data_IF_536359346696
#
_entry.id   IF_536359346696
#
_cell.length_a   1.000
_cell.length_b   1.000
_cell.length_c   1.000
_cell.angle_alpha   90.00
_cell.angle_beta   90.00
_cell.angle_gamma   90.00
#
_symmetry.space_group_name_H-M   'P 1'
#
loop_
_entity.id
_entity.type
_entity.pdbx_description
1 polymer ?
#
# COMPACT_ATOMS: atom_id res chain seq x y z
N UNK A 1 -31.65 5.95 2.42
CA UNK A 1 -32.64 6.07 0.74
C UNK A 1 -31.40 7.17 0.51
N UNK A 2 -31.59 8.70 0.73
CA UNK A 2 -30.66 9.78 0.05
C UNK A 2 -29.26 9.64 0.43
N UNK A 3 -28.86 8.78 1.82
CA UNK A 3 -27.32 8.86 1.56
C UNK A 3 -26.78 7.49 0.95
N UNK A 4 -27.78 6.76 0.57
CA UNK A 4 -27.00 5.19 -0.21
C UNK A 4 -26.77 5.27 -1.68
N UNK A 5 -27.80 6.47 -1.99
CA UNK A 5 -27.46 7.15 -3.69
C UNK A 5 -26.31 7.84 -3.70
N UNK A 6 -25.65 8.79 -2.86
CA UNK A 6 -24.58 9.69 -2.65
C UNK A 6 -23.69 8.74 -2.32
N UNK A 7 -23.49 7.75 -1.75
CA UNK A 7 -22.33 6.69 -1.74
C UNK A 7 -22.35 6.08 -3.20
N UNK A 8 -22.94 5.38 -3.46
CA UNK A 8 -23.19 4.84 -4.72
C UNK A 8 -22.62 6.03 -6.03
N UNK A 9 -23.17 7.09 -5.89
CA UNK A 9 -22.27 8.16 -7.03
C UNK A 9 -20.73 8.58 -6.87
N UNK A 10 -20.86 8.47 -5.53
CA UNK A 10 -19.01 8.61 -5.00
C UNK A 10 -17.91 7.07 -5.48
N UNK A 11 -18.56 6.34 -5.25
CA UNK A 11 -18.27 4.78 -5.85
C UNK A 11 -18.07 5.01 -7.22
N UNK A 12 -19.18 5.61 -8.23
CA UNK A 12 -18.95 5.23 -9.74
C UNK A 12 -17.97 6.74 -10.20
N UNK A 13 -18.29 7.67 -9.55
CA UNK A 13 -16.98 8.89 -9.57
C UNK A 13 -15.72 8.13 -9.96
N UNK A 14 -15.37 7.54 -8.43
CA UNK A 14 -13.70 6.56 -8.26
C UNK A 14 -13.67 5.59 -9.40
N UNK A 15 -14.58 5.26 -9.34
CA UNK A 15 -14.60 3.84 -10.60
C UNK A 15 -14.23 4.31 -12.16
N UNK A 16 -14.47 5.35 -12.11
CA UNK A 16 -14.75 5.93 -13.59
C UNK A 16 -13.29 7.35 -13.51
N UNK A 17 -12.96 7.67 -12.20
CA UNK A 17 -11.52 7.99 -12.65
C UNK A 17 -10.27 7.12 -12.76
N UNK A 18 -10.56 5.79 -11.93
CA UNK A 18 -9.26 4.76 -12.02
C UNK A 18 -9.31 4.34 -13.82
N UNK A 19 -10.71 4.34 -14.33
CA UNK A 19 -10.62 3.76 -15.76
C UNK A 19 -10.49 4.76 -16.62
N UNK A 20 -10.51 5.87 -16.47
CA UNK A 20 -9.30 7.07 -17.05
C UNK A 20 -8.03 7.45 -16.55
N UNK A 21 -7.59 6.66 -15.93
CA UNK A 21 -6.45 6.70 -15.98
C UNK A 21 -5.69 5.14 -16.32
N UNK A 22 -5.40 5.54 -17.73
CA UNK A 22 -4.82 4.13 -18.42
C UNK A 22 -3.41 3.75 -17.78
N UNK A 23 -3.90 2.08 -17.28
CA UNK A 23 -2.87 1.26 -16.30
C UNK A 23 -2.48 1.18 -15.14
N UNK A 24 -3.67 1.46 -14.54
CA UNK A 24 -3.87 0.70 -13.32
C UNK A 24 -3.92 -0.82 -13.89
N UNK A 25 -3.13 -1.77 -13.26
CA UNK A 25 -3.02 -3.18 -13.32
C UNK A 25 -4.47 -3.42 -12.06
N UNK A 26 -5.06 -4.21 -13.27
CA UNK A 26 -6.65 -4.62 -12.71
C UNK A 26 -6.36 -4.90 -11.00
N UNK A 27 -5.10 -5.85 -10.67
CA UNK A 27 -5.16 -5.97 -9.22
C UNK A 27 -4.30 -4.96 -8.52
N UNK A 28 -3.88 -3.86 -8.79
CA UNK A 28 -3.71 -2.51 -8.53
C UNK A 28 -4.56 -1.53 -7.84
N UNK A 29 -5.46 -1.63 -8.84
CA UNK A 29 -6.92 -0.81 -8.34
C UNK A 29 -8.33 -1.43 -7.10
N UNK A 30 -8.23 -3.19 -7.43
CA UNK A 30 -8.05 -3.84 -6.47
C UNK A 30 -7.98 -3.76 -4.87
N UNK A 31 -6.31 -3.46 -5.06
CA UNK A 31 -5.55 -3.09 -3.93
C UNK A 31 -5.86 -2.18 -3.41
N UNK A 32 -5.82 -0.82 -3.98
CA UNK A 32 -6.74 0.35 -3.78
C UNK A 32 -8.26 0.29 -2.82
N UNK A 33 -9.16 -0.32 -3.89
CA UNK A 33 -10.18 -0.92 -3.35
C UNK A 33 -10.53 -1.54 -1.83
N UNK A 34 -9.33 -3.04 -2.00
CA UNK A 34 -9.56 -3.50 -0.36
C UNK A 34 -8.68 -2.70 0.64
N UNK A 35 -7.74 -1.94 0.54
CA UNK A 35 -7.36 -1.17 1.61
C UNK A 35 -7.75 -0.55 1.88
N UNK A 36 -8.40 1.06 0.93
CA UNK A 36 -8.88 1.60 1.33
C UNK A 36 -10.67 1.39 1.89
N UNK A 37 -11.22 -0.03 1.41
CA UNK A 37 -12.60 0.06 1.68
C UNK A 37 -12.43 -0.37 3.50
N UNK A 38 -11.14 -1.26 3.84
CA UNK A 38 -11.04 -1.40 5.37
C UNK A 38 -10.33 -0.37 5.77
N UNK A 39 -9.79 0.95 4.95
CA UNK A 39 -9.66 2.14 5.29
C UNK A 39 -11.28 3.31 5.81
N UNK A 40 -11.75 2.67 5.43
CA UNK A 40 -13.51 3.63 4.75
C UNK A 40 -14.60 2.70 5.50
N UNK A 41 -14.69 1.55 5.64
CA UNK A 41 -15.44 0.53 6.42
C UNK A 41 -15.79 -0.29 7.00
N UNK A 42 -15.00 -0.19 8.68
CA UNK A 42 -15.15 -0.17 9.70
C UNK A 42 -15.45 1.02 10.62
N UNK A 43 -16.22 0.74 11.65
CA UNK A 43 -16.18 2.48 12.70
C UNK A 43 -14.44 1.97 13.55
N UNK A 44 -13.69 1.54 13.21
CA UNK A 44 -12.52 1.28 13.62
C UNK A 44 -11.15 1.25 12.75
N UNK A 45 -10.69 2.42 12.68
CA UNK A 45 -9.41 2.15 11.72
C UNK A 45 -8.75 1.38 11.94
N UNK A 46 -8.01 0.73 10.66
CA UNK A 46 -7.55 -0.75 10.24
C UNK A 46 -6.20 -0.46 11.60
N UNK A 47 -5.50 -1.47 12.16
CA UNK A 47 -4.62 -1.45 12.96
C UNK A 47 -2.90 -1.07 11.53
N UNK A 48 -2.64 -0.31 11.71
CA UNK A 48 -0.88 0.31 11.40
C UNK A 48 -0.23 -1.00 11.05
N UNK A 49 -0.02 -1.76 11.91
CA UNK A 49 0.74 -2.86 11.84
C UNK A 49 0.19 -3.36 10.92
N UNK A 50 -0.90 -4.28 10.76
CA UNK A 50 -1.47 -4.65 9.50
C UNK A 50 -1.21 -4.31 8.13
N UNK A 51 -1.79 -2.77 8.30
CA UNK A 51 -1.16 -2.35 6.90
C UNK A 51 0.19 -2.48 6.53
N UNK A 52 0.84 -1.92 7.49
CA UNK A 52 1.99 -1.88 7.11
C UNK A 52 2.72 -3.38 6.93
N UNK A 53 2.73 -4.41 7.52
CA UNK A 53 2.76 -6.26 7.07
C UNK A 53 1.86 -6.01 5.60
N UNK A 54 1.17 -6.06 4.96
CA UNK A 54 0.36 -6.26 3.69
C UNK A 54 1.21 -5.71 2.88
N UNK A 55 1.63 -4.32 3.44
CA UNK A 55 2.17 -3.13 1.83
C UNK A 55 3.54 -4.03 1.72
N UNK A 56 4.20 -4.48 3.08
CA UNK A 56 5.87 -4.70 2.80
C UNK A 56 5.81 -6.43 2.29
N UNK A 57 4.93 -6.93 2.54
CA UNK A 57 4.98 -8.06 1.54
C UNK A 57 4.57 -7.88 0.15
N UNK A 58 3.72 -7.59 -0.38
CA UNK A 58 3.34 -7.21 -1.56
C UNK A 58 4.27 -6.42 -2.20
N UNK A 59 5.32 -5.00 -1.55
CA UNK A 59 6.26 -4.54 -2.90
C UNK A 59 7.46 -6.31 -2.52
N UNK A 60 7.55 -6.56 -1.63
CA UNK A 60 8.82 -7.75 -1.61
C UNK A 60 8.20 -8.88 -2.82
N UNK A 61 7.11 -9.23 -2.74
CA UNK A 61 6.42 -10.08 -3.70
C UNK A 61 6.80 -9.33 -5.31
N UNK A 62 6.29 -7.99 -5.38
CA UNK A 62 6.44 -7.73 -6.50
C UNK A 62 7.75 -7.08 -7.38
N UNK A 63 8.69 -6.46 -5.99
CA UNK A 63 9.85 -5.60 -6.59
C UNK A 63 11.09 -6.82 -5.95
N UNK A 64 10.66 -7.63 -5.70
CA UNK A 64 11.97 -8.73 -5.07
C UNK A 64 11.21 -10.18 -5.41
N UNK A 65 10.66 -10.44 -6.33
CA UNK A 65 10.62 -12.04 -6.29
C UNK A 65 11.73 -13.04 -6.37
N UNK A 66 11.60 -14.32 -5.93
CA UNK A 66 12.19 -15.43 -5.35
C UNK A 66 13.52 -14.70 -3.99
N UNK A 67 13.31 -13.25 -3.66
CA UNK A 67 14.64 -12.61 -2.73
C UNK A 67 14.12 -13.86 -1.32
N UNK A 68 15.38 -14.12 -0.61
CA UNK A 68 15.34 -14.29 0.49
C UNK A 68 14.90 -13.10 1.63
N UNK A 69 13.84 -13.77 2.57
CA UNK A 69 13.87 -12.90 3.50
C UNK A 69 14.18 -11.67 4.59
N UNK A 70 15.28 -12.01 4.50
CA UNK A 70 16.20 -11.23 5.30
C UNK A 70 17.02 -10.42 4.20
N UNK A 71 17.45 -10.73 3.10
CA UNK A 71 18.22 -9.81 1.62
C UNK A 71 16.94 -8.74 1.62
N UNK A 72 15.45 -9.02 1.61
CA UNK A 72 14.26 -8.27 1.11
C UNK A 72 14.36 -7.46 2.06
N UNK A 73 14.11 -7.68 3.60
CA UNK A 73 14.48 -6.86 4.87
C UNK A 73 15.30 -5.73 4.76
N UNK A 74 16.30 -6.30 4.54
CA UNK A 74 17.55 -5.14 4.48
C UNK A 74 16.99 -3.96 3.23
N UNK A 75 17.03 -4.62 2.08
CA UNK A 75 16.72 -3.96 0.53
C UNK A 75 15.08 -2.90 0.74
N UNK A 76 14.37 -3.13 1.58
CA UNK A 76 13.28 -2.37 1.54
C UNK A 76 13.59 -1.56 2.96
N UNK A 77 14.03 -1.53 3.79
CA UNK A 77 14.78 -1.45 4.48
C UNK A 77 15.29 0.46 4.35
N UNK A 78 16.06 0.16 3.73
CA UNK A 78 16.85 1.01 3.04
C UNK A 78 16.33 1.99 2.04
N UNK A 79 15.29 1.13 0.94
CA UNK A 79 14.83 2.05 -0.35
C UNK A 79 13.56 3.04 0.28
N UNK A 80 12.92 1.99 1.58
CA UNK A 80 11.99 2.92 2.46
C UNK A 80 12.70 4.43 3.15
N UNK A 81 13.58 4.27 3.94
CA UNK A 81 14.41 5.86 4.11
C UNK A 81 14.83 6.58 3.11
N UNK A 82 15.15 6.05 1.32
CA UNK A 82 15.30 6.94 0.22
C UNK A 82 14.48 7.74 -0.06
N UNK A 83 12.86 6.69 0.32
CA UNK A 83 11.62 7.22 -0.80
C UNK A 83 10.99 8.85 0.20
N UNK A 84 11.30 8.73 1.58
CA UNK A 84 11.16 9.36 2.52
C UNK A 84 11.11 11.41 1.92
N UNK A 85 12.67 11.03 1.17
CA UNK A 85 13.47 12.32 0.31
C UNK A 85 12.78 12.64 -1.09
N UNK A 86 12.49 11.63 -1.27
CA UNK A 86 11.75 11.69 -3.40
C UNK A 86 10.09 12.34 -2.67
N UNK A 87 10.71 13.74 -3.98
CA UNK A 87 9.07 15.28 -3.65
C UNK A 87 7.85 14.17 -4.85
N UNK A 88 8.49 13.54 -6.00
CA UNK A 88 7.78 12.97 -6.82
C UNK A 88 7.93 11.47 -7.27
N UNK A 89 7.69 10.91 -6.90
CA UNK A 89 8.22 9.62 -7.04
C UNK A 89 7.46 9.03 -8.86
N UNK A 90 7.97 8.36 -9.33
CA UNK A 90 7.14 8.01 -10.68
C UNK A 90 6.51 6.71 -10.28
N UNK A 91 5.08 6.67 -11.46
CA UNK A 91 4.06 5.76 -11.25
C UNK A 91 4.72 4.26 -11.25
N UNK A 92 4.25 3.46 -9.80
CA UNK A 92 4.45 1.90 -10.22
C UNK A 92 6.22 1.73 -9.78
N UNK A 93 6.87 2.51 -9.52
CA UNK A 93 8.09 2.45 -8.52
C UNK A 93 7.67 2.24 -7.00
N UNK A 94 9.14 1.19 -6.34
CA UNK A 94 8.73 1.14 -4.94
C UNK A 94 8.87 2.36 -3.87
N UNK A 95 9.25 3.47 -4.65
CA UNK A 95 9.07 4.77 -3.60
C UNK A 95 8.20 5.43 -3.73
N UNK A 96 7.04 5.05 -4.79
CA UNK A 96 5.87 5.57 -4.65
C UNK A 96 5.05 4.56 -3.93
N UNK A 97 5.21 3.69 -4.03
CA UNK A 97 4.20 2.40 -2.46
C UNK A 97 4.59 2.86 -1.28
N UNK A 98 6.12 3.94 -1.15
CA UNK A 98 6.34 3.54 0.68
C UNK A 98 6.02 5.46 0.56
N UNK A 99 5.83 5.93 -0.27
CA UNK A 99 5.46 7.52 0.11
C UNK A 99 3.85 7.37 0.47
N UNK A 100 2.93 6.60 -0.33
CA UNK A 100 1.59 6.07 -0.20
C UNK A 100 1.44 6.14 1.33
N UNK A 101 2.08 4.93 2.16
CA UNK A 101 2.58 4.28 3.10
C UNK A 101 2.47 5.72 4.13
N UNK A 102 3.08 6.39 4.10
CA UNK A 102 4.01 7.93 4.47
C UNK A 102 2.78 8.41 4.42
N UNK A 103 1.91 8.64 3.15
CA UNK A 103 0.49 9.40 3.81
C UNK A 103 -0.50 8.58 4.31
N UNK A 104 -0.56 7.77 4.69
CA UNK A 104 -1.29 6.61 5.34
C UNK A 104 -1.12 7.30 7.18
N UNK A 105 0.27 7.74 7.50
CA UNK A 105 1.03 8.02 8.52
C UNK A 105 1.57 6.58 8.90
N UNK A 106 1.79 5.67 8.39
CA UNK A 106 2.80 4.56 8.94
C UNK A 106 4.25 4.82 8.31
N UNK A 107 4.64 5.22 9.46
CA UNK A 107 6.26 5.67 9.83
C UNK A 107 7.29 4.16 8.90
N UNK A 108 8.38 4.88 8.80
CA UNK A 108 9.37 3.59 8.28
C UNK A 108 9.80 2.95 9.30
N UNK A 109 10.37 1.85 9.33
CA UNK A 109 10.92 0.81 10.69
C UNK A 109 12.07 0.65 10.33
N UNK A 110 13.07 -0.20 11.11
CA UNK A 110 14.09 -0.79 11.13
C UNK A 110 13.75 -2.06 10.87
N UNK A 111 14.91 -2.68 9.81
CA UNK A 111 15.30 -4.13 9.07
C UNK A 111 15.00 -4.81 10.04
N UNK A 112 15.17 -5.16 11.61
CA UNK A 112 14.55 -6.31 12.01
C UNK A 112 12.76 -6.34 11.86
N UNK A 113 12.31 -5.25 12.40
CA UNK A 113 10.92 -4.91 12.77
C UNK A 113 10.34 -5.34 10.94
N UNK A 114 10.75 -4.96 10.07
CA UNK A 114 10.67 -5.78 8.09
C UNK A 114 10.56 -7.09 8.48
N UNK A 115 11.68 -7.48 8.90
CA UNK A 115 11.96 -8.57 8.76
C UNK A 115 10.62 -9.54 9.76
N UNK A 116 10.37 -8.85 10.83
CA UNK A 116 9.16 -9.51 11.98
C UNK A 116 7.61 -9.43 11.32
N UNK A 117 7.96 -7.81 10.68
CA UNK A 117 6.13 -7.85 9.64
C UNK A 117 6.41 -9.23 8.17
N UNK A 118 7.72 -9.50 7.58
CA UNK A 118 7.42 -10.54 6.63
C UNK A 118 7.01 -11.88 7.48
N UNK A 119 7.55 -12.34 8.41
CA UNK A 119 8.10 -13.62 9.05
C UNK A 119 6.19 -14.41 8.92
N UNK A 120 5.12 -13.31 9.56
CA UNK A 120 4.15 -14.26 10.22
C UNK A 120 3.56 -14.75 9.12
N UNK A 121 3.71 -16.44 8.57
CA UNK A 121 3.00 -17.14 8.03
C UNK A 121 1.34 -16.70 8.72
N UNK A 122 0.59 -16.66 7.38
CA UNK A 122 -1.41 -17.17 7.54
C UNK A 122 -1.42 -18.35 7.10
#
# INVERSE_FOLDING_TARGET
MAADMEAAERLHRVAHAIAAQQSVDRDEAVWLMVVFRELVGEDSAPDPRYMRRAALRRIWWKFYPGMARTTAARLLAVEWRRSVSVKDPLPGTIAECFQRLGRAKIRPVGERQIMDDLDLEL
#
